data_IF_490293387891
#
_entry.id   IF_490293387891
#
_cell.length_a   1.000
_cell.length_b   1.000
_cell.length_c   1.000
_cell.angle_alpha   90.00
_cell.angle_beta   90.00
_cell.angle_gamma   90.00
#
_symmetry.space_group_name_H-M   'P 1'
#
loop_
_entity.id
_entity.type
_entity.pdbx_description
1 polymer ?
#
# COMPACT_ATOMS: atom_id res chain seq x y z
N UNK A 1 10.06 -7.68 -16.31
CA UNK A 1 10.83 -6.50 -16.35
C UNK A 1 9.96 -5.00 -15.43
N UNK A 2 11.23 -4.76 -14.37
CA UNK A 2 10.11 -3.50 -13.61
C UNK A 2 9.87 -2.24 -14.56
N UNK A 3 9.07 -1.58 -14.61
CA UNK A 3 9.27 -0.61 -15.74
C UNK A 3 8.94 1.16 -15.32
N UNK A 4 9.07 1.83 -16.00
CA UNK A 4 8.79 2.62 -15.17
C UNK A 4 7.01 2.81 -15.56
N UNK A 5 6.44 3.13 -14.31
CA UNK A 5 5.46 3.80 -13.98
C UNK A 5 4.97 4.57 -13.53
N UNK A 6 3.84 5.61 -14.39
CA UNK A 6 3.35 7.22 -13.74
C UNK A 6 2.33 6.45 -12.40
N UNK A 7 2.77 7.11 -10.77
CA UNK A 7 1.55 6.61 -10.03
C UNK A 7 1.16 8.35 -9.79
N UNK A 8 -0.10 8.04 -8.99
CA UNK A 8 -0.86 9.38 -8.98
C UNK A 8 -0.60 9.62 -7.40
N UNK A 9 -0.32 10.84 -7.27
CA UNK A 9 0.44 10.88 -6.00
C UNK A 9 -0.35 12.33 -4.88
N UNK A 10 -1.42 12.64 -5.36
CA UNK A 10 -1.77 13.96 -4.88
C UNK A 10 -3.74 13.45 -4.89
N UNK A 11 -4.13 14.81 -4.72
CA UNK A 11 -5.71 14.65 -4.39
C UNK A 11 -6.08 13.99 -3.45
N UNK A 12 -5.41 13.89 -2.23
CA UNK A 12 -5.45 12.93 -1.10
C UNK A 12 -5.66 13.34 0.07
N UNK A 13 -6.51 14.33 1.13
CA UNK A 13 -6.69 15.02 2.00
C UNK A 13 -7.20 13.82 2.89
N UNK A 14 -7.01 14.10 4.30
CA UNK A 14 -6.83 13.30 5.50
C UNK A 14 -8.46 12.06 5.76
N UNK A 15 -9.26 13.53 4.67
CA UNK A 15 -10.73 13.41 4.44
C UNK A 15 -11.25 12.02 3.11
N UNK A 16 -10.43 12.29 2.26
CA UNK A 16 -10.38 11.53 1.45
C UNK A 16 -9.36 10.13 1.28
N UNK A 17 -8.66 9.89 2.40
CA UNK A 17 -7.74 9.27 2.60
C UNK A 17 -8.43 8.24 4.05
N UNK A 18 -7.63 8.55 4.65
CA UNK A 18 -7.98 7.61 6.90
C UNK A 18 -9.37 8.04 7.02
N UNK A 19 -10.07 9.41 6.86
CA UNK A 19 -11.33 9.16 7.48
C UNK A 19 -12.47 9.24 6.82
N UNK A 20 -12.21 7.91 5.21
CA UNK A 20 -12.66 7.43 4.37
C UNK A 20 -12.74 6.02 4.41
N UNK A 21 -13.35 5.28 3.19
CA UNK A 21 -13.60 3.86 3.57
C UNK A 21 -12.65 3.82 1.61
N UNK A 22 -12.42 2.64 1.64
CA UNK A 22 -11.28 2.08 0.45
C UNK A 22 -11.86 2.54 -0.82
N UNK A 23 -13.16 2.48 -1.26
CA UNK A 23 -13.73 3.48 -2.66
C UNK A 23 -13.14 4.73 -2.40
N UNK A 24 -13.84 5.61 -1.16
CA UNK A 24 -13.56 6.96 -1.36
C UNK A 24 -12.14 7.16 -2.04
N UNK A 25 -11.16 6.55 -1.20
CA UNK A 25 -9.53 6.11 -1.21
C UNK A 25 -9.33 6.16 -2.52
N UNK A 26 -9.93 5.10 -3.23
CA UNK A 26 -9.11 4.47 -4.65
C UNK A 26 -9.91 5.77 -5.30
N UNK A 27 -11.21 6.63 -5.15
CA UNK A 27 -11.94 7.33 -6.05
C UNK A 27 -10.75 8.88 -6.50
N UNK A 28 -10.12 9.12 -5.51
CA UNK A 28 -9.10 10.10 -5.56
C UNK A 28 -7.91 9.62 -5.70
N UNK A 29 -7.31 8.62 -5.63
CA UNK A 29 -6.18 8.17 -5.73
C UNK A 29 -5.98 7.83 -7.26
N UNK A 30 -6.63 7.09 -7.85
CA UNK A 30 -6.42 6.48 -9.64
C UNK A 30 -7.65 6.43 -9.63
N UNK A 31 -9.10 6.90 -9.74
CA UNK A 31 -10.51 6.90 -10.37
C UNK A 31 -10.64 8.04 -10.66
N UNK A 32 -11.88 8.44 -10.89
CA UNK A 32 -12.41 9.60 -11.45
C UNK A 32 -12.09 11.09 -10.62
N UNK A 33 -11.82 11.14 -9.58
CA UNK A 33 -11.79 12.26 -9.03
C UNK A 33 -9.73 12.86 -8.73
N UNK A 34 -9.01 11.96 -9.35
CA UNK A 34 -7.66 11.86 -9.28
C UNK A 34 -7.29 12.86 -9.43
N UNK A 35 -6.01 13.23 -8.81
CA UNK A 35 -5.15 14.74 -9.17
C UNK A 35 -4.19 14.67 -10.14
N UNK A 36 -4.49 14.49 -11.61
CA UNK A 36 -3.79 14.15 -12.64
C UNK A 36 -2.38 15.24 -12.89
N UNK A 37 -2.40 16.26 -11.63
CA UNK A 37 -1.25 17.01 -12.03
C UNK A 37 0.16 16.80 -11.00
N UNK A 38 -0.39 16.18 -9.72
CA UNK A 38 0.85 15.73 -9.31
C UNK A 38 0.76 14.06 -9.54
N UNK A 39 2.20 13.46 -10.17
CA UNK A 39 2.53 12.37 -10.51
C UNK A 39 4.03 11.77 -10.17
N UNK A 40 4.16 11.09 -9.67
CA UNK A 40 5.62 10.15 -9.83
C UNK A 40 5.81 9.57 -10.58
N UNK A 41 6.78 8.88 -11.75
CA UNK A 41 7.26 8.10 -12.79
C UNK A 41 8.02 7.60 -12.05
N UNK A 42 7.99 5.82 -12.22
CA UNK A 42 9.11 5.54 -10.90
C UNK A 42 8.61 4.19 -11.52
N UNK A 43 9.97 2.99 -10.80
CA UNK A 43 10.09 1.60 -11.26
C UNK A 43 9.98 1.17 -9.93
N UNK A 44 9.87 1.99 -8.84
CA UNK A 44 9.36 1.53 -7.08
C UNK A 44 7.78 1.71 -7.04
N UNK A 45 7.12 0.78 -6.70
CA UNK A 45 5.82 1.28 -6.19
C UNK A 45 5.49 1.00 -4.83
N UNK A 46 5.04 2.24 -3.59
CA UNK A 46 4.51 2.00 -2.77
C UNK A 46 2.93 1.19 -2.84
N UNK A 47 2.18 0.59 -1.76
CA UNK A 47 0.49 0.29 -2.27
C UNK A 47 0.04 1.70 -2.10
N UNK A 48 -0.88 2.09 -2.41
CA UNK A 48 -2.19 2.84 -2.39
C UNK A 48 -3.16 2.71 -1.17
N UNK A 49 -3.72 3.47 -0.73
CA UNK A 49 -4.76 3.71 0.34
C UNK A 49 -5.78 2.57 0.50
N UNK A 50 -6.08 2.30 -0.69
CA UNK A 50 -7.12 1.89 -1.42
C UNK A 50 -6.42 0.43 -1.53
N UNK A 51 -5.36 0.28 -1.81
CA UNK A 51 -5.22 -1.41 -2.04
C UNK A 51 -5.09 -1.71 -0.88
N UNK A 52 -4.81 -1.55 0.41
CA UNK A 52 -5.01 -1.63 1.94
C UNK A 52 -6.23 -1.95 2.57
N UNK A 53 -6.86 -0.89 2.33
CA UNK A 53 -8.17 -0.85 2.35
C UNK A 53 -9.05 -1.99 1.34
N UNK A 54 -9.01 -2.13 0.36
CA UNK A 54 -9.78 -3.89 -0.52
C UNK A 54 -8.54 -5.09 0.15
N UNK A 55 -7.87 -4.93 0.47
CA UNK A 55 -6.96 -6.00 1.03
C UNK A 55 -7.98 -6.73 2.17
N UNK A 56 -8.73 -5.81 2.99
CA UNK A 56 -9.54 -6.58 4.13
C UNK A 56 -10.62 -7.08 3.37
N UNK A 57 -11.36 -8.54 4.07
CA UNK A 57 -12.41 -9.05 3.47
C UNK A 57 -13.58 -7.55 3.01
N UNK A 58 -14.86 -8.24 2.31
CA UNK A 58 -15.90 -7.72 1.41
C UNK A 58 -16.35 -6.70 2.58
N UNK A 59 -16.86 -7.48 3.93
CA UNK A 59 -17.33 -6.91 5.01
C UNK A 59 -16.80 -5.78 5.46
N UNK A 60 -15.39 -5.41 5.48
CA UNK A 60 -14.78 -3.90 5.78
C UNK A 60 -14.73 -3.21 4.74
N UNK A 61 -15.06 -2.74 3.68
CA UNK A 61 -14.97 -2.00 2.54
C UNK A 61 -15.25 -0.82 2.86
N UNK A 62 -16.73 -0.68 3.65
CA UNK A 62 -17.28 0.27 3.95
C UNK A 62 -16.44 0.79 5.39
N UNK A 63 -15.87 0.35 6.11
CA UNK A 63 -15.51 0.74 7.19
C UNK A 63 -14.30 2.01 7.41
N UNK A 64 -14.22 2.70 7.94
CA UNK A 64 -13.21 3.77 7.83
C UNK A 64 -11.83 3.52 7.94
N UNK A 65 -11.34 3.60 7.19
CA UNK A 65 -9.70 3.07 7.00
C UNK A 65 -8.60 3.25 8.80
N UNK A 66 -9.32 4.51 9.23
CA UNK A 66 -8.86 5.04 10.32
C UNK A 66 -9.11 4.20 11.69
N UNK A 67 -10.28 3.10 10.86
CA UNK A 67 -10.50 2.24 12.41
C UNK A 67 -10.37 0.62 11.92
N UNK A 68 -9.14 0.87 11.11
CA UNK A 68 -8.97 -0.31 10.67
C UNK A 68 -8.06 -1.81 11.29
N UNK A 69 -7.88 -1.00 12.85
CA UNK A 69 -7.74 -1.99 13.97
C UNK A 69 -7.92 -2.67 14.71
N UNK A 70 -9.79 -2.98 14.08
CA UNK A 70 -10.39 -3.95 14.46
C UNK A 70 -9.76 -5.41 14.32
N UNK A 71 -9.77 -6.18 15.68
CA UNK A 71 -9.07 -7.82 15.29
C UNK A 71 -9.88 -8.51 13.84
N UNK A 72 -11.07 -8.58 13.76
CA UNK A 72 -11.88 -8.84 12.51
C UNK A 72 -11.22 -8.71 11.03
N UNK A 73 -10.92 -7.22 11.09
CA UNK A 73 -10.56 -6.99 9.51
C UNK A 73 -9.12 -6.98 9.39
N UNK A 74 -7.88 -6.80 10.10
CA UNK A 74 -6.60 -6.86 10.19
C UNK A 74 -6.36 -8.96 10.39
N UNK A 75 -6.93 -9.50 10.88
CA UNK A 75 -6.53 -10.89 10.49
C UNK A 75 -7.25 -11.32 9.29
N UNK A 76 -8.54 -10.53 8.32
CA UNK A 76 -8.44 -11.16 7.10
C UNK A 76 -7.99 -9.88 6.30
N UNK A 77 -6.84 -9.24 6.56
CA UNK A 77 -6.76 -8.37 5.91
C UNK A 77 -4.46 -9.16 5.08
N UNK A 78 -5.05 -9.42 4.10
CA UNK A 78 -3.40 -9.98 3.48
C UNK A 78 -2.36 -8.71 3.38
N UNK A 79 -2.87 -7.71 3.43
CA UNK A 79 -1.67 -6.47 3.53
C UNK A 79 -1.42 -6.31 4.61
N UNK A 80 -1.74 -6.68 5.70
CA UNK A 80 -1.47 -6.28 7.06
C UNK A 80 -0.32 -7.41 7.41
N UNK A 81 0.21 -6.74 8.15
CA UNK A 81 1.95 -7.20 8.38
C UNK A 81 2.12 -7.07 9.79
N UNK A 82 1.63 -6.69 10.80
CA UNK A 82 1.84 -6.04 11.84
C UNK A 82 3.15 -4.85 12.50
N UNK A 83 3.38 -4.05 10.55
CA UNK A 83 4.16 -3.16 11.09
C UNK A 83 3.78 -1.61 10.32
N UNK A 84 4.87 -0.86 10.51
CA UNK A 84 4.45 0.74 10.04
C UNK A 84 4.82 0.19 8.70
N UNK A 85 3.90 0.75 7.82
CA UNK A 85 4.28 1.03 6.22
C UNK A 85 3.82 2.00 5.51
N UNK A 86 4.72 2.92 4.91
CA UNK A 86 4.32 3.82 4.42
C UNK A 86 3.53 3.36 2.72
N UNK A 87 2.30 4.37 2.87
CA UNK A 87 1.66 4.25 1.08
C UNK A 87 2.58 5.36 0.25
N UNK A 88 1.87 5.13 -0.82
CA UNK A 88 2.38 6.07 -2.40
C UNK A 88 1.99 7.10 -1.88
N UNK A 89 0.60 7.30 -1.47
CA UNK A 89 -0.67 8.51 -1.08
C UNK A 89 0.33 9.40 0.12
N UNK A 90 0.87 10.50 -0.76
CA UNK A 90 0.74 11.70 -0.20
C UNK A 90 -0.23 12.48 0.61
N UNK A 91 -0.49 13.03 2.18
CA UNK A 91 -1.51 14.06 2.30
C UNK A 91 -1.31 15.47 1.59
N UNK A 92 -2.56 15.66 0.83
CA UNK A 92 -2.26 16.96 0.20
C UNK A 92 -2.52 18.27 1.01
N UNK A 93 -3.40 17.66 1.95
CA UNK A 93 -3.30 19.04 3.16
C UNK A 93 -2.57 19.45 3.94
N UNK A 94 -1.40 18.42 3.99
CA UNK A 94 -0.75 18.54 4.87
C UNK A 94 1.05 17.85 4.95
N UNK A 95 2.08 19.59 3.85
CA UNK A 95 2.98 19.10 3.64
C UNK A 95 4.03 17.63 4.16
N UNK A 96 4.17 17.13 5.01
CA UNK A 96 5.18 16.35 6.18
C UNK A 96 4.62 15.21 6.30
N UNK A 97 3.61 14.83 5.57
CA UNK A 97 2.95 13.39 5.82
C UNK A 97 2.64 12.78 4.85
N UNK A 98 2.46 11.59 4.61
CA UNK A 98 2.12 10.50 3.85
C UNK A 98 1.11 9.78 4.36
N UNK A 99 0.36 9.27 3.93
CA UNK A 99 -0.39 8.13 4.71
C UNK A 99 0.61 6.84 4.93
N UNK A 100 0.17 5.98 5.79
CA UNK A 100 1.05 4.90 6.58
C UNK A 100 -0.24 3.93 7.15
N UNK A 101 0.07 2.42 7.07
CA UNK A 101 -0.68 1.60 7.75
C UNK A 101 0.15 1.79 9.10
N UNK A 102 -0.39 1.57 10.47
CA UNK A 102 0.41 1.76 11.45
C UNK A 102 0.60 0.22 11.95
N UNK A 103 1.33 -0.32 12.78
CA UNK A 103 1.35 -1.71 13.27
C UNK A 103 0.14 -1.89 14.11
N UNK A 104 -0.36 -1.05 14.52
CA UNK A 104 -2.65 -1.70 15.05
C UNK A 104 -3.12 -1.95 13.76
N UNK A 105 -2.42 -1.49 12.69
CA UNK A 105 -3.44 -2.03 11.51
C UNK A 105 -4.32 -0.51 10.75
N UNK A 106 -4.14 0.14 11.72
CA UNK A 106 -5.37 1.41 10.86
C UNK A 106 -4.43 2.62 10.14
N UNK A 107 -5.06 3.34 9.36
CA UNK A 107 -4.33 4.27 8.71
C UNK A 107 -4.34 5.72 9.47
N UNK A 108 -3.30 5.97 9.22
CA UNK A 108 -2.61 7.27 9.70
C UNK A 108 -1.59 8.02 9.08
N UNK A 109 -1.59 9.14 9.33
CA UNK A 109 -0.09 9.66 9.07
C UNK A 109 1.08 9.66 9.26
N UNK A 110 2.35 9.29 8.27
CA UNK A 110 3.53 8.91 8.48
C UNK A 110 4.37 9.86 8.37
N UNK A 111 5.21 10.02 8.89
CA UNK A 111 6.32 11.66 8.57
C UNK A 111 6.77 11.23 7.83
N UNK A 112 7.27 12.39 6.79
CA UNK A 112 7.80 11.80 5.55
C UNK A 112 9.51 12.32 5.85
N UNK A 113 9.62 13.55 6.37
CA UNK A 113 11.03 13.75 6.67
C UNK A 113 11.34 13.68 8.02
N UNK A 114 10.91 12.60 8.70
CA UNK A 114 11.52 12.07 10.03
C UNK A 114 11.60 10.71 9.98
N UNK A 115 12.93 9.86 9.82
CA UNK A 115 12.34 8.45 10.00
C UNK A 115 11.93 7.81 11.51
N UNK A 116 10.83 7.17 10.78
CA UNK A 116 10.17 5.78 12.59
C UNK A 116 10.63 4.36 12.32
N UNK A 117 11.16 4.17 10.42
CA UNK A 117 11.33 2.90 10.55
C UNK A 117 10.21 2.36 9.86
N UNK A 118 9.72 2.48 8.75
CA UNK A 118 9.24 2.05 8.09
C UNK A 118 8.90 0.48 7.19
N UNK A 119 8.68 -0.24 7.29
CA UNK A 119 8.73 -1.85 6.72
C UNK A 119 8.54 -1.56 5.76
N UNK A 120 9.27 -2.18 4.16
CA UNK A 120 9.91 -2.06 2.71
C UNK A 120 8.94 -3.50 2.81
N UNK A 121 8.31 -3.45 1.24
CA UNK A 121 8.12 -4.89 0.51
C UNK A 121 8.84 -5.47 -0.48
N UNK A 122 9.48 -5.86 -0.50
CA UNK A 122 10.80 -6.13 -1.79
C UNK A 122 10.40 -6.71 -2.93
N UNK A 123 10.19 -6.58 -3.97
CA UNK A 123 9.80 -7.32 -5.11
C UNK A 123 10.59 -7.63 -6.24
N UNK A 124 10.69 -8.62 -6.46
CA UNK A 124 11.24 -9.11 -7.76
C UNK A 124 10.64 -9.49 -9.33
N UNK A 125 10.98 -9.01 -10.44
CA UNK A 125 10.38 -9.21 -11.68
C UNK A 125 11.50 -10.20 -12.37
N UNK A 126 11.18 -11.67 -12.49
CA UNK A 126 11.48 -12.89 -13.26
C UNK A 126 11.54 -12.47 -14.70
N UNK A 127 12.51 -12.75 -15.15
CA UNK A 127 12.38 -12.71 -16.91
C UNK A 127 11.62 -14.24 -17.23
N UNK A 128 10.47 -14.06 -18.14
CA UNK A 128 9.84 -15.27 -18.53
C UNK A 128 10.48 -16.23 -18.73
N UNK A 129 11.44 -16.40 -18.77
CA UNK A 129 12.50 -17.25 -19.48
C UNK A 129 13.39 -18.30 -18.01
N UNK A 130 13.22 -17.48 -17.25
CA UNK A 130 13.44 -18.11 -15.87
C UNK A 130 12.88 -19.12 -15.24
N UNK A 131 13.40 -20.46 -15.41
CA UNK A 131 12.79 -21.94 -14.78
C UNK A 131 13.03 -21.84 -13.53
N UNK A 132 11.48 -22.14 -12.56
CA UNK A 132 12.02 -22.67 -11.23
C UNK A 132 12.68 -24.43 -11.33
N UNK A 133 13.41 -24.74 -10.59
CA UNK A 133 14.03 -25.85 -10.57
C UNK A 133 13.84 -26.22 -9.23
N UNK A 134 13.15 -25.86 -8.89
CA UNK A 134 13.06 -26.74 -7.18
C UNK A 134 12.12 -25.56 -6.43
N UNK A 135 11.98 -26.26 -5.37
CA UNK A 135 11.30 -25.57 -3.91
C UNK A 135 9.86 -25.31 -3.93
N UNK A 136 9.17 -25.39 -2.75
CA UNK A 136 8.16 -25.23 -2.57
C UNK A 136 7.31 -23.91 -2.06
N UNK A 137 8.72 -23.02 -1.73
CA UNK A 137 8.01 -21.51 -1.50
C UNK A 137 8.19 -21.42 -0.06
N UNK A 138 8.61 -22.28 0.99
CA UNK A 138 8.72 -21.97 2.56
C UNK A 138 10.11 -21.45 2.83
N UNK A 139 10.18 -20.86 4.27
CA UNK A 139 10.86 -20.41 4.27
C UNK A 139 12.35 -21.53 4.47
N UNK A 140 12.11 -23.05 4.95
CA UNK A 140 12.74 -24.02 4.84
C UNK A 140 12.87 -24.91 3.52
N UNK A 141 11.92 -24.66 2.59
CA UNK A 141 12.23 -25.06 1.23
C UNK A 141 11.97 -23.85 0.31
N UNK A 142 12.89 -23.27 0.19
CA UNK A 142 12.65 -21.93 -0.70
C UNK A 142 12.95 -22.24 -2.24
N UNK A 143 12.05 -21.48 -3.39
CA UNK A 143 11.78 -21.40 -4.37
C UNK A 143 13.50 -21.17 -5.27
N UNK A 144 13.70 -21.86 -5.99
CA UNK A 144 15.57 -21.83 -6.42
C UNK A 144 14.84 -21.88 -8.01
N UNK A 145 15.63 -20.88 -8.35
CA UNK A 145 16.13 -20.39 -10.01
C UNK A 145 17.38 -20.64 -10.31
N UNK A 146 17.21 -20.95 -11.72
CA UNK A 146 18.38 -21.49 -12.50
C UNK A 146 18.31 -19.87 -13.55
N UNK A 147 19.88 -19.69 -13.40
CA UNK A 147 20.16 -18.13 -13.78
C UNK A 147 21.04 -18.28 -15.16
#
# INVERSE_FOLDING_TARGET
>A
MIADTTWYVGGMTGENGALSNAKTAYTYEVGANKDATTTVTSKIGLMYVSDYGFAAAPSAWTTILYNYDDATIINENWLYIGLCELTISRRSDDSNLAFAVRDAGDLGGGAVDSSYGSAVRPSFSLLSSIKFTSGEGTAVNPIRVNL
#
